data_IF_941447106512
#
_entry.id   IF_941447106512
#
_cell.length_a   1.000
_cell.length_b   1.000
_cell.length_c   1.000
_cell.angle_alpha   90.00
_cell.angle_beta   90.00
_cell.angle_gamma   90.00
#
_symmetry.space_group_name_H-M   'P 1'
#
loop_
_entity.id
_entity.type
_entity.pdbx_description
1 polymer ?
#
# COMPACT_ATOMS: atom_id res chain seq x y z
N UNK A 1 -3.49 20.14 -3.66
CA UNK A 1 -1.87 20.33 -4.13
C UNK A 1 -2.11 20.05 -5.71
N UNK A 2 -2.96 20.42 -6.45
CA UNK A 2 -2.62 20.07 -7.94
C UNK A 2 -1.56 20.86 -8.53
N UNK A 3 -0.74 20.20 -9.70
CA UNK A 3 0.51 20.39 -9.70
C UNK A 3 1.94 20.72 -9.21
N UNK A 4 1.66 20.65 -7.69
CA UNK A 4 2.41 20.03 -6.42
C UNK A 4 3.58 19.33 -7.39
N UNK A 5 4.86 19.40 -7.04
CA UNK A 5 6.13 18.15 -7.39
C UNK A 5 6.24 17.99 -6.03
N UNK A 6 5.93 16.53 -5.63
CA UNK A 6 6.24 16.03 -4.16
C UNK A 6 7.70 14.58 -4.57
N UNK A 7 7.87 14.42 -5.96
CA UNK A 7 8.69 12.90 -5.98
C UNK A 7 9.80 13.42 -5.21
N UNK A 8 10.27 12.45 -4.37
CA UNK A 8 10.65 12.17 -3.58
C UNK A 8 11.19 13.35 -2.79
N UNK A 9 9.89 13.77 -2.31
CA UNK A 9 9.56 14.61 -0.78
C UNK A 9 9.91 13.81 0.34
N UNK A 10 10.29 14.21 1.71
CA UNK A 10 10.13 13.61 2.88
C UNK A 10 8.97 14.18 3.76
N UNK A 11 7.91 13.17 3.72
CA UNK A 11 6.63 13.37 5.18
C UNK A 11 6.82 12.63 6.19
N UNK A 12 8.35 11.95 6.56
CA UNK A 12 8.77 11.05 7.62
C UNK A 12 8.16 11.76 8.89
N UNK A 13 7.33 10.88 9.65
CA UNK A 13 7.07 11.53 10.74
C UNK A 13 5.74 11.96 10.66
N UNK A 14 5.41 12.87 9.84
CA UNK A 14 4.14 13.70 9.60
C UNK A 14 2.70 13.27 9.45
N UNK A 15 2.12 14.29 10.34
CA UNK A 15 0.73 14.32 10.53
C UNK A 15 0.28 14.61 9.38
N UNK A 16 -0.42 13.61 8.63
CA UNK A 16 -1.12 13.78 7.28
C UNK A 16 -2.67 13.38 7.13
N UNK A 17 -3.32 12.85 8.37
CA UNK A 17 -4.61 12.56 8.50
C UNK A 17 -5.42 13.44 8.06
N UNK A 18 -6.37 13.00 6.83
CA UNK A 18 -7.63 13.40 6.12
C UNK A 18 -7.17 14.57 4.58
N UNK A 19 -5.73 14.36 4.69
CA UNK A 19 -4.86 15.33 3.58
C UNK A 19 -5.24 14.78 2.57
N UNK A 20 -5.96 15.78 1.41
CA UNK A 20 -6.08 15.15 -0.26
C UNK A 20 -4.46 14.81 -1.08
N UNK A 21 -4.04 13.93 -0.96
CA UNK A 21 -2.84 13.80 -2.02
C UNK A 21 -3.79 12.61 -3.32
N UNK A 22 -4.87 13.07 -3.62
CA UNK A 22 -5.22 12.54 -4.70
C UNK A 22 -4.79 12.56 -6.00
N UNK A 23 -4.89 11.71 -7.78
CA UNK A 23 -3.90 12.19 -8.52
C UNK A 23 -3.07 13.40 -8.57
N UNK A 24 -1.70 12.79 -7.42
CA UNK A 24 -0.48 13.21 -7.68
C UNK A 24 0.50 12.23 -7.86
N UNK A 25 2.08 12.77 -8.10
CA UNK A 25 3.37 11.93 -8.36
C UNK A 25 3.99 12.37 -6.85
N UNK A 26 3.84 11.23 -6.53
CA UNK A 26 4.40 10.81 -5.04
C UNK A 26 5.69 10.08 -5.13
N UNK A 27 6.02 9.44 -6.19
CA UNK A 27 7.02 8.99 -6.43
C UNK A 27 8.17 8.74 -5.91
N UNK A 28 8.81 7.84 -5.03
CA UNK A 28 9.58 7.83 -4.25
C UNK A 28 9.25 9.26 -3.13
N UNK A 29 8.53 8.84 -2.79
CA UNK A 29 8.47 10.33 -1.23
C UNK A 29 8.24 8.95 -0.06
N UNK A 30 9.11 9.98 0.85
CA UNK A 30 8.86 9.20 2.00
C UNK A 30 7.88 9.29 3.30
N UNK A 31 7.06 8.63 3.22
CA UNK A 31 5.92 8.65 4.30
C UNK A 31 6.11 7.64 5.36
N UNK A 32 7.64 7.23 6.01
CA UNK A 32 8.33 6.61 7.14
C UNK A 32 7.39 7.35 7.95
N UNK A 33 7.13 6.14 9.11
CA UNK A 33 6.17 6.67 10.64
C UNK A 33 5.29 7.36 10.57
N UNK A 34 4.66 8.16 9.69
CA UNK A 34 3.40 8.71 8.90
C UNK A 34 2.62 8.86 9.60
N UNK A 35 1.59 9.50 10.12
CA UNK A 35 0.15 9.44 10.48
C UNK A 35 -0.82 9.86 9.03
N UNK A 36 -1.27 8.51 8.04
CA UNK A 36 -1.96 8.69 7.37
C UNK A 36 -3.77 8.81 7.13
N UNK A 37 -3.91 8.28 8.67
CA UNK A 37 -5.41 7.67 8.49
C UNK A 37 -6.37 8.82 7.79
N UNK A 38 -7.14 8.54 7.18
CA UNK A 38 -7.77 8.72 6.10
C UNK A 38 -7.29 9.63 4.97
N UNK A 39 -6.10 9.38 4.85
CA UNK A 39 -5.75 9.94 3.91
C UNK A 39 -6.03 9.74 2.35
N UNK A 40 -6.21 11.31 1.26
CA UNK A 40 -7.22 10.36 0.26
C UNK A 40 -5.51 9.89 -0.55
N UNK A 41 -5.20 9.12 -1.07
CA UNK A 41 -4.25 8.94 -2.29
C UNK A 41 -4.72 8.29 -3.37
N UNK A 42 -5.94 8.09 -3.56
CA UNK A 42 -6.80 7.63 -4.88
C UNK A 42 -6.30 8.13 -5.80
N UNK A 43 -5.53 7.37 -7.17
CA UNK A 43 -5.28 7.37 -8.17
C UNK A 43 -4.01 8.07 -8.51
N UNK A 44 -3.34 7.80 -7.12
CA UNK A 44 -1.54 8.63 -6.87
C UNK A 44 -0.36 7.81 -7.64
N UNK A 45 0.28 7.88 -7.95
CA UNK A 45 1.72 7.54 -8.44
C UNK A 45 2.82 7.47 -7.44
N UNK A 46 2.49 6.07 -6.53
CA UNK A 46 3.18 6.05 -5.69
C UNK A 46 4.30 4.91 -5.21
N UNK A 47 5.00 4.72 -7.12
CA UNK A 47 6.01 3.79 -7.12
C UNK A 47 7.46 4.68 -6.68
N UNK A 48 7.79 3.46 -6.10
CA UNK A 48 9.11 3.37 -5.12
C UNK A 48 8.53 4.42 -3.63
N UNK A 49 7.75 4.53 -3.08
CA UNK A 49 7.27 5.08 -1.86
C UNK A 49 7.28 4.65 -0.84
N UNK A 50 7.95 5.02 0.34
CA UNK A 50 8.68 4.17 1.54
C UNK A 50 7.29 4.35 2.41
N UNK A 51 6.42 3.56 3.28
CA UNK A 51 5.47 3.93 4.12
C UNK A 51 6.08 2.72 5.62
N UNK A 52 7.08 2.96 5.54
CA UNK A 52 7.86 1.90 6.88
C UNK A 52 7.27 2.31 8.10
N UNK A 53 6.30 1.72 9.17
CA UNK A 53 6.14 1.89 9.84
C UNK A 53 4.63 2.94 9.93
N UNK A 54 4.34 3.57 9.04
CA UNK A 54 3.15 4.46 8.60
C UNK A 54 1.54 3.45 9.18
N UNK A 55 1.05 4.71 9.47
CA UNK A 55 -0.12 4.02 10.43
C UNK A 55 -0.94 4.51 8.68
N UNK A 56 -1.69 3.79 7.82
CA UNK A 56 -2.67 3.29 6.78
C UNK A 56 -3.57 3.18 7.21
N UNK A 57 -4.28 3.53 8.21
CA UNK A 57 -5.65 2.96 8.41
C UNK A 57 -6.72 3.45 7.87
N UNK A 58 -7.55 2.72 7.41
CA UNK A 58 -8.52 3.80 6.57
C UNK A 58 -7.71 4.67 5.35
N UNK A 59 -7.20 4.51 5.01
CA UNK A 59 -6.29 5.31 3.96
C UNK A 59 -6.80 5.06 2.69
N UNK A 60 -6.79 5.84 1.33
CA UNK A 60 -7.64 5.66 0.53
C UNK A 60 -6.77 5.14 -0.36
N UNK A 61 -6.24 4.18 -0.93
CA UNK A 61 -5.23 4.29 -2.11
C UNK A 61 -5.84 3.51 -3.40
N UNK A 62 -7.49 3.29 -3.12
CA UNK A 62 -8.24 3.06 -4.70
C UNK A 62 -7.33 3.75 -6.17
N UNK A 63 -7.09 2.41 -6.93
CA UNK A 63 -6.69 2.69 -8.18
C UNK A 63 -5.00 3.21 -8.06
N UNK A 64 -4.47 4.03 -6.76
CA UNK A 64 -3.02 4.19 -6.70
C UNK A 64 -2.08 2.79 -7.33
N UNK A 65 -0.93 3.26 -7.91
CA UNK A 65 -0.12 2.84 -8.11
C UNK A 65 1.28 2.91 -7.44
N UNK A 66 1.27 1.40 -6.15
CA UNK A 66 1.96 1.22 -5.41
C UNK A 66 3.39 0.12 -5.89
N UNK A 67 3.28 0.34 -7.27
CA UNK A 67 4.59 -0.64 -7.91
C UNK A 67 6.14 -0.48 -7.04
N UNK A 68 6.07 -1.77 -6.39
CA UNK A 68 7.57 -1.40 -5.93
C UNK A 68 7.71 -0.37 -4.49
N UNK A 69 6.86 -0.13 -3.94
CA UNK A 69 6.32 0.58 -2.71
C UNK A 69 7.01 -0.49 -1.66
N UNK A 70 7.55 0.24 -0.80
CA UNK A 70 7.94 -0.54 0.56
C UNK A 70 6.86 -0.19 2.07
N UNK A 71 6.27 -1.05 2.09
CA UNK A 71 4.78 -1.07 2.98
C UNK A 71 5.13 -1.39 4.27
N UNK A 72 6.74 -2.62 4.48
CA UNK A 72 6.98 -3.06 5.80
C UNK A 72 6.44 -2.35 6.87
N UNK A 73 5.77 -3.51 7.83
CA UNK A 73 5.41 -2.71 9.25
C UNK A 73 4.23 -1.71 9.62
N UNK A 74 3.94 -1.51 8.18
CA UNK A 74 2.59 -0.47 8.25
C UNK A 74 1.29 -1.20 8.44
N UNK A 75 0.28 -0.08 9.12
CA UNK A 75 -0.47 -0.49 9.90
C UNK A 75 -1.94 -0.27 8.92
N UNK A 76 -2.37 -1.61 8.41
CA UNK A 76 -3.19 -1.70 6.90
C UNK A 76 -4.84 -2.02 7.47
N UNK A 77 -5.16 -1.78 8.67
CA UNK A 77 -6.24 -1.50 8.83
C UNK A 77 -7.71 -0.92 7.88
N UNK A 78 -8.58 -1.61 7.46
CA UNK A 78 -9.65 -0.44 6.80
C UNK A 78 -8.56 0.36 5.32
N UNK A 79 -7.83 0.03 5.31
CA UNK A 79 -6.84 0.79 3.85
C UNK A 79 -7.57 0.13 2.33
N UNK A 80 -8.55 0.93 1.55
CA UNK A 80 -8.24 0.78 0.74
C UNK A 80 -7.94 0.57 -0.97
N UNK A 81 -7.53 -0.53 -0.89
CA UNK A 81 -6.51 -1.19 -1.69
C UNK A 81 -7.35 -1.65 -3.29
N UNK A 82 -8.61 -1.53 -3.41
CA UNK A 82 -9.34 -1.71 -4.80
C UNK A 82 -8.53 -1.67 -6.01
N UNK A 83 -8.15 -2.06 -6.73
CA UNK A 83 -7.40 -2.18 -7.99
C UNK A 83 -6.51 -1.17 -7.84
N UNK A 84 -5.43 -1.07 -6.96
CA UNK A 84 -4.55 -0.81 -6.29
C UNK A 84 -2.89 -1.80 -7.40
N UNK A 85 -2.33 -1.34 -8.15
CA UNK A 85 -1.46 -2.17 -8.11
C UNK A 85 0.00 -2.11 -7.29
N UNK A 86 0.41 -3.42 -6.66
CA UNK A 86 1.14 -4.01 -5.63
C UNK A 86 2.11 -4.56 -6.47
N UNK A 87 2.22 -4.81 -6.82
CA UNK A 87 3.23 -5.31 -8.48
C UNK A 87 4.73 -5.11 -7.36
N UNK A 88 5.63 -6.17 -7.07
CA UNK A 88 6.76 -5.91 -6.63
C UNK A 88 6.74 -5.32 -4.83
N UNK A 89 5.85 -4.95 -4.64
CA UNK A 89 5.55 -3.96 -3.04
C UNK A 89 5.56 -4.87 -2.25
N UNK A 90 6.35 -4.86 -1.39
CA UNK A 90 7.10 -5.16 -0.12
C UNK A 90 5.95 -5.17 0.84
N UNK A 91 5.14 -6.13 1.48
CA UNK A 91 4.16 -5.87 2.45
C UNK A 91 4.59 -6.47 3.99
N UNK A 92 5.86 -7.11 3.72
CA UNK A 92 6.55 -7.82 4.79
C UNK A 92 6.35 -7.21 6.15
N UNK A 93 5.79 -8.43 7.21
CA UNK A 93 5.47 -7.13 8.97
C UNK A 93 4.12 -6.34 8.92
N UNK A 94 3.67 -5.85 7.63
CA UNK A 94 2.12 -5.37 7.40
C UNK A 94 1.08 -5.98 8.46
N UNK A 95 0.58 -5.13 9.31
CA UNK A 95 -0.39 -5.20 10.17
C UNK A 95 -1.69 -5.32 9.73
N UNK A 96 -2.58 -6.09 9.98
CA UNK A 96 -4.26 -6.04 10.02
C UNK A 96 -4.32 -6.30 8.32
N UNK A 97 -3.28 -6.67 7.53
CA UNK A 97 -4.30 -7.30 6.04
C UNK A 97 -5.12 -8.09 5.90
N UNK A 98 -5.82 -8.44 5.29
CA UNK A 98 -7.24 -8.76 4.78
C UNK A 98 -6.44 -9.67 3.91
N UNK A 99 -6.97 -11.58 3.04
CA UNK A 99 -7.10 -11.66 2.49
C UNK A 99 -8.37 -11.03 1.10
N UNK A 100 -8.59 -10.29 1.70
CA UNK A 100 -10.07 -9.58 0.60
C UNK A 100 -8.93 -8.50 0.22
N UNK A 101 -8.48 -7.80 1.08
CA UNK A 101 -7.82 -6.34 0.47
C UNK A 101 -6.81 -6.76 -0.46
N UNK A 102 -5.77 -8.29 -0.31
CA UNK A 102 -4.78 -8.35 -1.13
C UNK A 102 -5.49 -9.06 -2.71
N UNK A 103 -6.45 -9.44 -2.36
CA UNK A 103 -7.22 -9.88 -3.56
C UNK A 103 -8.50 -9.00 -4.10
N UNK A 104 -8.29 -7.84 -3.72
CA UNK A 104 -8.96 -6.30 -4.61
C UNK A 104 -8.46 -5.76 -5.45
N UNK A 105 -6.60 -6.17 -4.99
CA UNK A 105 -5.24 -5.71 -5.34
C UNK A 105 -5.32 -5.85 -6.96
N UNK A 106 -4.23 -5.63 -7.56
CA UNK A 106 -3.16 -6.29 -8.59
C UNK A 106 -1.69 -6.64 -7.89
N UNK A 107 -1.43 -8.21 -7.78
CA UNK A 107 -0.07 -8.82 -7.39
C UNK A 107 0.63 -9.45 -8.57
N UNK A 108 2.07 -9.13 -8.40
CA UNK A 108 2.59 -10.12 -9.18
C UNK A 108 3.17 -11.10 -8.54
N UNK A 109 4.24 -12.29 -8.94
CA UNK A 109 4.80 -13.40 -7.83
C UNK A 109 6.03 -12.77 -7.19
N UNK A 110 6.72 -11.25 -7.38
CA UNK A 110 7.39 -10.42 -6.30
C UNK A 110 6.79 -9.62 -5.39
N UNK A 111 5.10 -9.73 -5.21
CA UNK A 111 5.26 -9.09 -4.30
C UNK A 111 5.28 -10.25 -3.16
N UNK A 112 5.74 -9.42 -2.15
CA UNK A 112 5.93 -10.24 -0.64
C UNK A 112 4.72 -9.70 0.13
N UNK A 113 4.24 -10.74 0.54
CA UNK A 113 3.09 -10.47 1.71
C UNK A 113 3.14 -11.01 2.91
N UNK A 114 2.46 -10.44 4.18
CA UNK A 114 3.25 -10.76 5.36
C UNK A 114 3.04 -12.05 5.29
N UNK A 115 3.72 -12.98 6.54
CA UNK A 115 3.16 -14.34 6.77
C UNK A 115 2.35 -14.74 6.78
N UNK A 116 1.29 -14.34 7.92
CA UNK A 116 -0.21 -14.54 8.00
C UNK A 116 -1.24 -15.06 6.63
N UNK A 117 -0.88 -14.31 5.74
CA UNK A 117 -1.39 -14.77 4.38
C UNK A 117 -0.76 -15.34 3.75
N UNK A 118 -1.48 -16.44 2.40
CA UNK A 118 -0.82 -17.05 1.17
C UNK A 118 -1.64 -16.99 0.58
N UNK A 119 -0.59 -16.78 -0.81
CA UNK A 119 -1.13 -16.90 -2.17
C UNK A 119 -0.55 -18.11 -3.08
N UNK A 120 -2.21 -18.29 -3.55
CA UNK A 120 -2.32 -19.39 -4.52
C UNK A 120 -2.58 -19.27 -6.21
N UNK A 121 -1.59 -19.45 -6.60
CA UNK A 121 -1.47 -18.93 -8.28
C UNK A 121 -2.28 -19.84 -9.02
N UNK A 122 -3.53 -19.57 -9.76
CA UNK A 122 -4.06 -20.40 -10.36
C UNK A 122 -4.12 -20.48 -12.02
N UNK A 123 -3.06 -18.95 -12.01
CA UNK A 123 -2.94 -19.50 -13.72
C UNK A 123 -1.66 -18.29 -13.55
N UNK A 124 -0.84 -18.20 -14.06
CA UNK A 124 0.39 -16.58 -14.73
C UNK A 124 -0.85 -14.82 -13.65
N UNK A 125 -1.95 -14.97 -14.22
CA UNK A 125 -2.39 -14.00 -13.98
C UNK A 125 -3.45 -14.21 -12.65
N UNK A 126 -4.13 -15.04 -12.59
CA UNK A 126 -5.08 -15.20 -11.41
C UNK A 126 -4.47 -15.82 -10.60
N UNK A 127 -5.04 -15.10 -8.68
CA UNK A 127 -4.16 -15.76 -7.97
C UNK A 127 -5.70 -15.85 -6.41
N UNK A 128 -5.35 -16.71 -5.86
CA UNK A 128 -6.39 -16.56 -4.43
C UNK A 128 -5.22 -16.26 -3.38
N UNK A 129 -5.81 -15.29 -2.42
CA UNK A 129 -4.97 -15.02 -0.94
C UNK A 129 -6.05 -15.76 -0.02
N UNK A 130 -5.44 -16.61 0.83
CA UNK A 130 -6.27 -17.42 2.45
C UNK A 130 -5.52 -16.64 3.26
N UNK A 131 -6.08 -16.72 4.84
CA UNK A 131 -5.08 -16.62 5.86
C UNK A 131 -4.56 -17.90 5.69
N UNK A 132 -3.31 -17.76 6.27
CA UNK A 132 -2.60 -19.15 6.69
C UNK A 132 -2.72 -19.47 7.85
N UNK A 133 -2.85 -20.96 7.92
CA UNK A 133 -3.52 -22.27 8.94
C UNK A 133 -2.12 -21.79 10.10
N UNK A 134 -2.94 -21.62 10.74
CA UNK A 134 -2.18 -21.41 12.45
C UNK A 134 -1.72 -23.26 12.63
N UNK A 135 -0.92 -23.47 13.14
CA UNK A 135 -0.25 -25.24 13.15
C UNK A 135 -0.29 -25.35 14.89
#
# INVERSE_FOLDING_TARGET
FQGTKFRGCTFKKANLRKVDFSDLDLREVDFSEADLRKTNMRNSNLQEARFFKSDLRDTLLYEANLEAAYLSSALMQGTDLQFANLNQAVLRYSMNLTPDQIQSAKIDRKTKVPHYLEIHWDSENDFRCEEKESL
#
